data_IF_482197074713
#
_entry.id   IF_482197074713
#
_cell.length_a   1.000
_cell.length_b   1.000
_cell.length_c   1.000
_cell.angle_alpha   90.00
_cell.angle_beta   90.00
_cell.angle_gamma   90.00
#
_symmetry.space_group_name_H-M   'P 1'
#
loop_
_entity.id
_entity.type
_entity.pdbx_description
1 polymer ?
#
# COMPACT_ATOMS: atom_id res chain seq x y z
N UNK A 1 -4.12 44.49 51.55
CA UNK A 1 -3.79 44.32 50.51
C UNK A 1 -3.64 42.89 49.49
N UNK A 2 -4.29 43.05 48.58
CA UNK A 2 -4.74 41.49 47.86
C UNK A 2 -3.78 40.88 47.23
N UNK A 3 -3.56 38.94 47.18
CA UNK A 3 -2.56 38.91 46.82
C UNK A 3 -3.11 38.39 45.37
N UNK A 4 -1.80 38.99 44.68
CA UNK A 4 -1.64 38.06 43.35
C UNK A 4 -1.00 37.02 43.28
N UNK A 5 -2.15 36.07 42.99
CA UNK A 5 -1.60 34.43 42.89
C UNK A 5 -0.96 34.66 41.52
N UNK A 6 0.36 33.92 41.01
CA UNK A 6 0.53 33.89 39.53
C UNK A 6 0.04 32.89 38.91
N UNK A 7 -0.41 33.55 37.60
CA UNK A 7 -1.02 32.59 36.52
C UNK A 7 -0.76 31.33 36.12
N UNK A 8 -1.49 30.10 36.53
CA UNK A 8 -1.10 29.02 36.22
C UNK A 8 -1.20 29.04 34.85
N UNK A 9 0.44 28.63 33.68
CA UNK A 9 0.78 28.45 32.97
C UNK A 9 0.08 27.22 32.39
N UNK A 10 -0.73 27.67 31.58
CA UNK A 10 -1.71 25.85 30.59
C UNK A 10 -0.14 25.25 30.50
N UNK A 11 -0.04 24.27 30.46
CA UNK A 11 0.32 22.85 29.97
C UNK A 11 0.01 22.78 28.92
N UNK A 12 1.22 22.88 27.23
CA UNK A 12 0.48 22.56 26.65
C UNK A 12 0.11 20.75 26.15
N UNK A 13 -1.34 21.15 25.53
CA UNK A 13 -2.09 19.43 25.58
C UNK A 13 -1.50 18.99 24.38
N UNK A 14 -0.87 17.23 24.81
CA UNK A 14 -0.46 16.73 24.03
C UNK A 14 -0.87 16.49 22.64
N UNK A 15 -0.48 16.61 21.30
CA UNK A 15 -1.40 16.29 20.07
C UNK A 15 -2.02 14.62 20.22
N UNK A 16 -2.93 14.86 20.27
CA UNK A 16 -3.68 13.33 19.56
C UNK A 16 -3.25 12.96 18.49
N UNK A 17 -3.19 10.65 18.69
CA UNK A 17 -2.34 10.75 17.57
C UNK A 17 -2.85 10.00 16.33
N UNK A 18 -4.06 10.70 16.23
CA UNK A 18 -5.28 10.21 15.64
C UNK A 18 -5.77 11.55 14.52
N UNK A 19 -4.91 11.90 14.36
CA UNK A 19 -5.02 12.58 12.74
C UNK A 19 -5.84 11.63 11.33
N UNK A 20 -6.52 12.01 11.26
CA UNK A 20 -6.95 11.18 9.67
C UNK A 20 -5.98 11.83 8.45
N UNK A 21 -5.28 10.42 7.79
CA UNK A 21 -4.09 10.88 6.58
C UNK A 21 -5.11 11.50 5.59
N UNK A 22 -4.20 13.06 5.32
CA UNK A 22 -5.00 13.70 4.61
C UNK A 22 -5.15 12.69 2.53
N UNK A 23 -6.40 13.79 2.09
CA UNK A 23 -6.23 13.03 1.03
C UNK A 23 -4.92 12.80 0.20
N UNK A 24 -4.26 13.92 0.31
CA UNK A 24 -3.41 14.19 -0.66
C UNK A 24 -1.75 12.66 -0.36
N UNK A 25 -1.72 12.55 1.14
CA UNK A 25 -1.41 11.43 0.90
C UNK A 25 -1.67 9.97 0.81
N UNK A 26 -2.74 9.83 0.68
CA UNK A 26 -3.27 8.91 -0.05
C UNK A 26 -3.60 8.30 -1.78
N UNK A 27 -3.31 9.77 -1.98
CA UNK A 27 -3.18 9.59 -3.63
C UNK A 27 -1.85 9.78 -3.86
N UNK A 28 -0.72 10.31 -3.14
CA UNK A 28 0.61 9.79 -3.15
C UNK A 28 1.01 8.29 -3.04
N UNK A 29 0.41 7.68 -2.22
CA UNK A 29 0.40 6.40 -1.85
C UNK A 29 -0.47 5.47 -2.89
N UNK A 30 -1.18 5.65 -3.66
CA UNK A 30 -2.12 5.33 -4.70
C UNK A 30 -1.27 4.88 -5.84
N UNK A 31 -0.47 6.50 -6.40
CA UNK A 31 0.26 6.84 -7.71
C UNK A 31 1.39 5.93 -7.26
N UNK A 32 2.03 6.06 -5.97
CA UNK A 32 3.03 5.36 -6.03
C UNK A 32 3.16 4.18 -5.87
N UNK A 33 2.02 3.41 -5.25
CA UNK A 33 1.62 2.19 -5.76
C UNK A 33 1.96 1.13 -7.30
N UNK A 34 1.06 2.26 -7.90
CA UNK A 34 0.47 2.18 -9.49
C UNK A 34 2.21 2.28 -10.05
N UNK A 35 2.97 3.47 -10.21
CA UNK A 35 3.65 3.33 -10.77
C UNK A 35 5.03 2.33 -10.57
N UNK A 36 5.19 1.60 -9.22
CA UNK A 36 6.20 0.51 -9.00
C UNK A 36 5.59 -0.70 -9.76
N UNK A 37 4.08 -0.88 -9.52
CA UNK A 37 3.63 -2.25 -10.49
C UNK A 37 3.69 -2.21 -11.88
N UNK A 38 3.32 -0.65 -12.42
CA UNK A 38 4.15 -0.76 -14.23
C UNK A 38 5.34 -0.46 -14.36
N UNK A 39 6.16 -0.32 -13.74
CA UNK A 39 8.05 0.18 -14.03
C UNK A 39 8.42 -1.82 -14.08
N UNK A 40 7.65 -2.24 -13.07
CA UNK A 40 7.85 -3.72 -12.32
C UNK A 40 7.43 -4.74 -13.74
N UNK A 41 6.12 -4.78 -13.80
CA UNK A 41 5.41 -5.70 -14.65
C UNK A 41 5.03 -5.83 -15.98
N UNK A 42 5.28 -4.40 -16.35
CA UNK A 42 5.27 -3.93 -17.86
C UNK A 42 6.11 -4.70 -18.50
N UNK A 43 7.82 -4.27 -18.21
CA UNK A 43 8.87 -4.85 -18.58
C UNK A 43 8.70 -6.13 -19.19
N UNK A 44 8.29 -6.85 -18.43
CA UNK A 44 8.76 -8.62 -18.01
C UNK A 44 8.11 -8.80 -18.78
N UNK A 45 6.45 -8.88 -18.35
CA UNK A 45 5.26 -9.25 -19.29
C UNK A 45 5.31 -8.64 -21.14
N UNK A 46 5.99 -7.49 -21.07
CA UNK A 46 6.28 -7.05 -22.71
C UNK A 46 7.47 -8.30 -23.22
N UNK A 47 8.34 -8.28 -22.11
CA UNK A 47 9.11 -8.72 -22.95
C UNK A 47 8.87 -10.58 -22.94
N UNK A 48 8.40 -11.00 -22.45
CA UNK A 48 7.58 -12.50 -22.40
C UNK A 48 6.73 -12.62 -23.67
N UNK A 49 5.61 -11.59 -23.74
CA UNK A 49 4.98 -12.10 -24.46
C UNK A 49 4.49 -11.06 -25.78
N UNK A 50 6.22 -10.60 -25.95
CA UNK A 50 6.13 -9.55 -27.54
C UNK A 50 5.09 -8.76 -27.50
N UNK A 51 4.64 -7.98 -26.67
CA UNK A 51 3.72 -7.08 -26.47
C UNK A 51 4.36 -5.49 -26.49
N UNK A 52 3.76 -4.44 -26.71
CA UNK A 52 4.61 -3.18 -25.97
C UNK A 52 4.43 -2.74 -25.30
N UNK A 53 5.27 -1.99 -24.44
CA UNK A 53 5.14 -1.56 -22.71
C UNK A 53 3.73 -0.41 -22.78
N UNK A 54 3.14 0.13 -23.65
CA UNK A 54 2.42 0.86 -23.68
C UNK A 54 1.37 0.24 -23.28
N UNK A 55 0.90 -1.35 -24.68
CA UNK A 55 -0.11 -1.85 -24.43
C UNK A 55 -0.21 -2.62 -22.75
N UNK A 56 0.93 -3.27 -22.46
CA UNK A 56 0.93 -4.36 -21.27
C UNK A 56 0.49 -3.27 -20.14
N UNK A 57 1.51 -1.89 -20.05
CA UNK A 57 0.91 -0.96 -19.34
C UNK A 57 -0.52 -0.20 -19.48
N UNK A 58 -1.36 0.13 -20.30
CA UNK A 58 -2.28 -0.13 -20.02
C UNK A 58 -3.64 -1.42 -19.63
N UNK A 59 -3.18 -2.31 -19.51
CA UNK A 59 -3.66 -3.61 -18.77
C UNK A 59 -3.64 -3.76 -18.15
N UNK A 60 -2.77 -3.08 -17.30
CA UNK A 60 -1.81 -3.02 -16.20
C UNK A 60 -2.84 -2.11 -15.25
N UNK A 61 -3.11 -0.78 -15.73
CA UNK A 61 -3.69 0.46 -15.00
C UNK A 61 -4.88 -0.02 -15.10
N UNK A 62 -5.65 -0.57 -15.94
CA UNK A 62 -7.30 -1.06 -16.11
C UNK A 62 -7.33 -2.15 -14.58
N UNK A 63 -6.55 -3.10 -14.51
CA UNK A 63 -6.52 -4.03 -13.61
C UNK A 63 -6.34 -3.69 -12.19
N UNK A 64 -5.95 -2.47 -11.87
CA UNK A 64 -5.52 -1.75 -10.85
C UNK A 64 -6.90 -0.61 -10.54
N UNK A 65 -7.42 -0.31 -11.35
CA UNK A 65 -8.68 0.16 -11.34
C UNK A 65 -9.82 -0.52 -10.93
N UNK A 66 -9.85 -1.89 -11.87
CA UNK A 66 -10.74 -2.89 -11.08
C UNK A 66 -10.53 -3.15 -9.86
N UNK A 67 -9.45 -3.46 -9.49
CA UNK A 67 -9.30 -4.49 -8.27
C UNK A 67 -9.44 -2.97 -7.32
N UNK A 68 -9.13 -1.87 -7.47
CA UNK A 68 -9.62 -0.79 -6.34
C UNK A 68 -11.38 -0.80 -6.57
N UNK A 69 -12.01 -0.82 -7.53
CA UNK A 69 -13.26 -0.95 -7.34
C UNK A 69 -13.78 -2.08 -7.18
N UNK A 70 -13.31 -3.01 -6.65
CA UNK A 70 -13.88 -4.69 -6.38
C UNK A 70 -13.22 -4.74 -5.08
N UNK A 71 -12.04 -3.91 -4.44
CA UNK A 71 -12.32 -3.86 -3.18
C UNK A 71 -12.97 -2.99 -2.61
N UNK A 72 -13.50 -1.98 -3.09
CA UNK A 72 -15.09 -0.89 -2.28
C UNK A 72 -15.97 -1.79 -2.70
N UNK A 73 -16.08 -2.28 -3.13
CA UNK A 73 -17.55 -2.94 -3.27
C UNK A 73 -17.19 -4.45 -2.74
N UNK A 74 -16.44 -4.85 -2.65
CA UNK A 74 -16.67 -6.24 -2.10
C UNK A 74 -16.55 -6.33 -0.65
N UNK A 75 -15.52 -5.23 0.26
CA UNK A 75 -16.01 -4.95 1.36
C UNK A 75 -17.01 -4.58 2.12
N UNK A 76 -17.68 -3.51 0.79
CA UNK A 76 -19.48 -3.28 1.61
C UNK A 76 -20.33 -3.96 1.11
N UNK A 77 -19.59 -5.41 0.63
CA UNK A 77 -21.02 -6.42 0.27
C UNK A 77 -21.04 -7.39 1.20
N UNK A 78 -19.82 -7.31 1.56
CA UNK A 78 -19.34 -8.03 3.01
C UNK A 78 -19.53 -7.76 4.38
N UNK A 79 -19.55 -6.30 4.81
CA UNK A 79 -20.28 -5.83 5.74
C UNK A 79 -21.66 -5.88 5.78
N UNK A 80 -22.40 -5.64 4.80
CA UNK A 80 -24.20 -6.26 5.04
C UNK A 80 -24.14 -7.63 5.06
N UNK A 81 -23.32 -8.54 4.70
CA UNK A 81 -23.80 -9.85 5.16
C UNK A 81 -23.08 -9.74 6.84
N UNK A 82 -21.94 -9.45 7.39
CA UNK A 82 -21.64 -9.73 8.20
C UNK A 82 -22.86 -9.09 9.08
N UNK A 83 -23.43 -7.67 8.97
CA UNK A 83 -24.41 -7.01 9.92
C UNK A 83 -26.03 -8.02 9.47
N UNK A 84 -25.92 -8.36 8.31
CA UNK A 84 -27.54 -9.38 8.19
C UNK A 84 -27.44 -10.47 9.06
N UNK A 85 -26.20 -11.22 9.09
CA UNK A 85 -26.39 -12.70 9.75
C UNK A 85 -25.37 -12.30 11.28
N UNK A 86 -25.11 -11.21 11.76
CA UNK A 86 -24.55 -11.34 13.01
C UNK A 86 -23.52 -11.33 12.97
N UNK A 87 -22.57 -11.63 12.21
CA UNK A 87 -21.07 -12.69 12.39
C UNK A 87 -20.16 -11.43 12.51
N UNK A 88 -19.18 -13.16 13.71
CA UNK A 88 -18.52 -12.82 14.59
C UNK A 88 -17.22 -12.68 13.88
N UNK A 89 -16.35 -11.67 13.65
CA UNK A 89 -14.96 -11.82 13.08
C UNK A 89 -14.11 -12.18 13.16
N UNK A 90 -14.61 -13.84 13.54
CA UNK A 90 -13.47 -15.14 13.81
C UNK A 90 -12.09 -15.42 12.67
N UNK A 91 -11.35 -16.07 13.59
CA UNK A 91 -10.46 -16.62 11.82
C UNK A 91 -10.68 -17.08 11.18
N UNK A 92 -11.54 -17.92 11.41
CA UNK A 92 -12.85 -18.42 9.88
C UNK A 92 -12.93 -17.64 8.95
N UNK A 93 -14.50 -16.79 9.40
CA UNK A 93 -14.85 -15.35 8.76
C UNK A 93 -13.54 -15.07 7.83
N UNK A 94 -12.47 -14.59 8.57
CA UNK A 94 -11.27 -13.71 7.77
C UNK A 94 -10.91 -14.42 6.68
N UNK A 95 -10.81 -16.03 6.88
CA UNK A 95 -10.18 -16.66 6.08
C UNK A 95 -11.10 -16.73 4.76
N UNK A 96 -12.71 -16.97 4.95
CA UNK A 96 -13.70 -17.42 4.13
C UNK A 96 -13.67 -15.75 3.64
N UNK A 97 -13.56 -14.48 3.93
CA UNK A 97 -13.61 -13.58 3.22
C UNK A 97 -12.17 -13.16 2.52
N UNK A 98 -10.81 -13.50 2.70
CA UNK A 98 -9.89 -13.78 1.85
C UNK A 98 -10.07 -14.37 0.53
N UNK A 99 -10.27 -15.95 1.18
CA UNK A 99 -10.53 -16.35 -0.16
C UNK A 99 -11.50 -15.96 -1.25
N UNK A 100 -12.58 -15.67 -0.47
CA UNK A 100 -14.05 -15.31 -1.46
C UNK A 100 -13.15 -13.65 -1.96
N UNK A 101 -12.38 -13.17 -1.28
CA UNK A 101 -12.19 -11.87 -1.76
C UNK A 101 -11.38 -12.00 -3.23
N UNK A 102 -10.50 -13.34 -3.12
CA UNK A 102 -9.39 -13.49 -4.22
C UNK A 102 -10.05 -14.22 -5.43
N UNK A 103 -10.66 -14.95 -4.80
CA UNK A 103 -11.34 -15.90 -6.11
C UNK A 103 -12.18 -14.71 -6.86
N UNK A 104 -12.91 -14.02 -6.40
CA UNK A 104 -13.78 -12.69 -6.97
C UNK A 104 -12.97 -12.13 -7.93
N UNK A 105 -11.77 -11.42 -7.25
CA UNK A 105 -10.86 -10.88 -8.16
C UNK A 105 -10.23 -11.80 -9.15
N UNK A 106 -9.20 -12.93 -9.14
CA UNK A 106 -9.01 -13.49 -9.93
C UNK A 106 -10.54 -13.69 -11.25
N UNK A 107 -11.67 -14.15 -11.00
CA UNK A 107 -13.01 -14.11 -12.04
C UNK A 107 -13.00 -12.72 -12.70
N UNK A 108 -12.64 -11.79 -11.89
CA UNK A 108 -12.89 -10.81 -12.96
C UNK A 108 -11.74 -10.22 -14.00
N UNK A 109 -10.46 -10.66 -13.16
CA UNK A 109 -9.21 -10.46 -13.65
C UNK A 109 -8.71 -10.95 -14.72
N UNK A 110 -8.61 -12.15 -14.83
CA UNK A 110 -7.98 -13.52 -15.74
C UNK A 110 -9.24 -13.28 -16.70
N UNK A 111 -10.47 -13.02 -17.19
CA UNK A 111 -11.56 -12.81 -18.36
C UNK A 111 -10.97 -11.42 -19.53
N UNK A 112 -10.26 -10.74 -18.49
CA UNK A 112 -9.88 -9.58 -19.03
C UNK A 112 -8.71 -9.77 -19.24
N UNK A 113 -7.70 -10.21 -18.62
CA UNK A 113 -6.14 -10.41 -19.40
C UNK A 113 -6.12 -11.73 -20.38
N UNK A 114 -7.39 -12.52 -20.44
CA UNK A 114 -7.12 -13.20 -21.73
C UNK A 114 -7.72 -12.87 -22.64
N UNK A 115 -8.89 -12.05 -22.76
CA UNK A 115 -9.35 -11.69 -23.83
C UNK A 115 -8.41 -10.21 -24.36
N UNK A 116 -7.55 -9.94 -23.42
CA UNK A 116 -6.79 -8.62 -23.93
C UNK A 116 -5.52 -8.88 -24.49
N UNK A 117 -4.99 -9.73 -24.08
CA UNK A 117 -3.82 -10.42 -23.98
C UNK A 117 -3.76 -11.62 -25.35
N UNK A 118 -4.80 -11.60 -25.92
CA UNK A 118 -5.33 -13.08 -26.70
C UNK A 118 -4.99 -14.51 -26.46
N UNK A 119 -4.54 -14.58 -25.10
CA UNK A 119 -4.86 -15.85 -24.25
C UNK A 119 -5.28 -16.54 -23.92
N UNK A 120 -5.01 -17.90 -23.33
CA UNK A 120 -6.08 -18.88 -22.53
C UNK A 120 -6.43 -18.32 -21.27
N UNK A 121 -7.19 -18.63 -20.69
CA UNK A 121 -7.58 -18.34 -19.06
C UNK A 121 -6.32 -19.08 -18.50
N UNK A 122 -6.34 -20.11 -19.11
CA UNK A 122 -4.83 -21.09 -17.97
C UNK A 122 -3.40 -20.12 -18.17
N UNK A 123 -3.18 -19.68 -19.26
CA UNK A 123 -1.98 -19.02 -19.51
C UNK A 123 -1.90 -17.66 -18.93
N UNK A 124 -3.70 -16.98 -18.74
CA UNK A 124 -3.41 -15.49 -18.17
C UNK A 124 -3.49 -16.34 -16.45
N UNK A 125 -3.90 -17.87 -16.06
CA UNK A 125 -3.65 -17.50 -14.60
C UNK A 125 -2.43 -18.15 -14.24
N UNK A 126 -1.36 -18.98 -15.13
CA UNK A 126 -0.10 -19.01 -15.05
C UNK A 126 1.18 -17.94 -15.35
N UNK A 127 0.24 -16.56 -15.79
CA UNK A 127 0.84 -15.38 -15.67
C UNK A 127 0.92 -14.39 -14.25
N UNK A 128 -0.44 -14.46 -14.60
CA UNK A 128 -0.77 -14.11 -13.20
C UNK A 128 -0.27 -14.56 -11.88
N UNK A 129 0.19 -15.67 -11.81
CA UNK A 129 1.06 -16.89 -10.81
C UNK A 129 2.28 -16.43 -10.76
N UNK A 130 2.93 -16.31 -12.07
CA UNK A 130 4.46 -16.22 -12.30
C UNK A 130 4.54 -14.50 -11.61
N UNK A 131 3.84 -13.68 -12.04
CA UNK A 131 3.81 -12.31 -11.57
C UNK A 131 3.66 -12.37 -10.44
N UNK A 132 2.77 -12.75 -9.35
CA UNK A 132 2.57 -13.30 -8.05
C UNK A 132 3.97 -13.63 -7.29
N UNK A 133 4.85 -14.65 -7.53
CA UNK A 133 5.94 -15.80 -8.03
C UNK A 133 7.35 -14.53 -7.63
N UNK A 134 6.87 -13.77 -8.80
CA UNK A 134 8.29 -12.67 -8.95
C UNK A 134 8.05 -11.72 -8.02
N UNK A 135 7.03 -10.81 -7.53
CA UNK A 135 6.76 -9.77 -7.06
C UNK A 135 7.11 -9.82 -5.49
N UNK A 136 6.91 -11.75 -5.18
CA UNK A 136 7.12 -11.82 -3.69
C UNK A 136 8.66 -11.47 -2.96
N UNK A 137 9.47 -11.80 -3.67
CA UNK A 137 10.94 -12.09 -3.06
C UNK A 137 11.31 -10.43 -3.54
N UNK A 138 10.85 -9.97 -4.81
CA UNK A 138 11.21 -8.46 -5.42
C UNK A 138 10.52 -7.64 -3.80
N UNK A 139 9.39 -7.53 -3.31
CA UNK A 139 9.07 -6.92 -2.63
C UNK A 139 9.16 -6.71 -1.13
N UNK A 140 10.09 -8.79 -0.90
CA UNK A 140 10.86 -8.20 0.23
C UNK A 140 12.51 -7.81 0.17
N UNK A 141 13.29 -7.66 -1.02
CA UNK A 141 14.61 -7.25 -1.06
C UNK A 141 14.54 -5.55 -1.19
N UNK A 142 13.04 -4.97 -1.72
CA UNK A 142 12.95 -3.11 -1.85
C UNK A 142 12.73 -3.03 -0.85
N UNK A 143 11.77 -3.38 0.42
CA UNK A 143 11.46 -3.22 1.70
C UNK A 143 12.70 -3.47 2.60
N UNK A 144 13.89 -4.34 2.07
CA UNK A 144 14.99 -4.85 3.19
C UNK A 144 15.97 -3.12 2.84
N UNK A 145 16.11 -3.11 1.09
CA UNK A 145 16.99 -2.19 0.99
C UNK A 145 16.05 -0.08 1.13
N UNK A 146 14.92 -0.23 1.07
CA UNK A 146 14.58 1.03 1.92
C UNK A 146 14.60 1.28 3.46
N UNK A 147 14.72 -0.36 4.22
CA UNK A 147 14.88 0.41 5.50
C UNK A 147 15.80 0.46 5.77
N UNK A 148 17.06 0.15 5.03
CA UNK A 148 18.59 0.47 5.15
C UNK A 148 18.68 1.90 4.96
N UNK A 149 18.15 2.40 4.21
CA UNK A 149 18.21 3.83 3.55
C UNK A 149 17.56 4.81 4.84
N UNK A 150 16.92 4.16 5.09
CA UNK A 150 15.57 5.25 6.24
C UNK A 150 16.63 5.02 7.33
N UNK A 151 17.33 3.85 7.98
CA UNK A 151 18.20 3.62 8.99
C UNK A 151 19.42 4.90 8.84
N UNK A 152 20.05 4.70 7.54
CA UNK A 152 20.82 5.48 7.42
C UNK A 152 20.28 6.77 7.39
N UNK A 153 19.57 7.60 7.06
CA UNK A 153 19.21 9.07 6.68
C UNK A 153 18.66 9.76 8.28
N UNK A 154 18.06 8.45 9.28
CA UNK A 154 17.70 9.01 10.40
C UNK A 154 18.74 8.85 11.70
N UNK A 155 19.92 8.14 11.15
CA UNK A 155 21.23 8.16 11.98
C UNK A 155 21.88 9.47 11.46
N UNK A 156 21.94 10.28 10.05
CA UNK A 156 22.77 11.08 9.47
C UNK A 156 21.95 12.37 10.53
N UNK A 157 20.68 12.24 10.49
CA UNK A 157 19.68 13.57 11.20
C UNK A 157 20.08 13.36 12.60
N UNK A 158 20.37 12.11 13.82
CA UNK A 158 20.49 12.22 14.69
C UNK A 158 22.14 12.45 15.38
N UNK A 159 23.16 12.29 14.71
CA UNK A 159 24.38 12.76 14.46
C UNK A 159 24.56 14.57 14.43
N UNK A 160 23.85 14.76 13.29
CA UNK A 160 24.02 16.17 13.81
C UNK A 160 23.27 17.15 14.75
N UNK A 161 21.90 16.37 14.85
CA UNK A 161 21.49 17.15 15.91
C UNK A 161 22.36 16.70 17.88
N UNK A 162 23.12 15.70 17.58
CA UNK A 162 24.09 15.65 19.03
C UNK A 162 25.62 16.54 18.59
N UNK A 163 26.13 16.55 17.13
CA UNK A 163 26.86 18.12 17.40
C UNK A 163 26.55 19.48 17.52
N UNK A 164 25.02 19.74 17.35
CA UNK A 164 24.62 20.95 17.56
C UNK A 164 24.58 21.23 18.85
N UNK A 165 23.86 20.48 19.27
CA UNK A 165 23.20 20.50 20.94
C UNK A 165 25.19 20.61 21.80
N UNK A 166 26.26 19.51 21.84
CA UNK A 166 27.53 19.70 22.10
C UNK A 166 28.33 21.12 20.97
N UNK A 167 27.79 21.73 20.92
CA UNK A 167 28.63 22.76 20.13
C UNK A 167 27.53 24.53 20.64
N UNK A 168 26.78 23.97 21.28
CA UNK A 168 25.70 24.86 21.89
C UNK A 168 26.49 24.98 23.59
N UNK A 169 26.29 24.25 24.31
CA UNK A 169 26.86 23.88 25.41
C UNK A 169 28.47 24.22 25.86
N UNK A 170 29.06 24.43 24.89
CA UNK A 170 30.34 24.81 24.73
C UNK A 170 30.81 26.23 24.28
N UNK A 171 29.55 26.83 24.23
CA UNK A 171 29.15 28.44 24.39
C UNK A 171 28.84 29.38 25.48
N UNK A 172 28.75 28.38 26.37
CA UNK A 172 27.85 29.10 28.10
C UNK A 172 28.79 28.61 28.66
#
# INVERSE_FOLDING_TARGET
MQQAQPKHRASPSRPRPDTPKTLAERLAHALSFELTAIVLCAPVVSWVLGLSLVHVGALTALVSLIAMAWNVAFNAVFERIERRFGLVRNVAVRIVHAIAFELGLIALVLPLASWWLEISLLEALLLDLGILLFFLPYTFFFNLVYDRLRARRIERKARKARKAWKAGEART
#
